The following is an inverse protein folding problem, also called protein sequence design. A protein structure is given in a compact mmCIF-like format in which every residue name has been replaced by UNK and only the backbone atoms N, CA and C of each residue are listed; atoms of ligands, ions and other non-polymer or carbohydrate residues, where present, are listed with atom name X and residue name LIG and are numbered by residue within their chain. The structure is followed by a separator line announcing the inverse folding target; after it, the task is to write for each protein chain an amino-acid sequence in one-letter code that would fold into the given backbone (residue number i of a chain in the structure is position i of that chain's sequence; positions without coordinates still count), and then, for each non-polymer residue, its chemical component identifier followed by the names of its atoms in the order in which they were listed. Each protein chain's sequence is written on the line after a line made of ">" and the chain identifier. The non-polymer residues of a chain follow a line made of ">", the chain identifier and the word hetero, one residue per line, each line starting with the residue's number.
data_IF_386588615302
#
_entry.id   IF_386588615302
#
_cell.length_a   1.000
_cell.length_b   1.000
_cell.length_c   1.000
_cell.angle_alpha   90.00
_cell.angle_beta   90.00
_cell.angle_gamma   90.00
#
_symmetry.space_group_name_H-M   'P 1'
#
loop_
_entity.id
_entity.type
_entity.pdbx_description
1 polymer ?
#
# COMPACT_ATOMS: atom_id res chain seq x y z
N UNK A 1 29.28 -6.89 -28.60
CA UNK A 1 30.08 -6.69 -27.45
C UNK A 1 29.47 -7.09 -26.29
N UNK A 2 30.37 -7.22 -25.17
CA UNK A 2 29.55 -7.73 -23.85
C UNK A 2 28.83 -6.57 -23.05
N UNK A 3 29.41 -5.54 -23.59
CA UNK A 3 28.64 -3.88 -23.14
C UNK A 3 26.96 -4.16 -23.47
N UNK A 4 26.67 -4.85 -24.63
CA UNK A 4 25.28 -4.20 -24.76
C UNK A 4 24.51 -5.46 -24.23
N UNK A 5 24.89 -6.64 -23.53
CA UNK A 5 24.52 -7.30 -23.02
C UNK A 5 23.93 -6.80 -21.57
N UNK A 6 25.08 -6.25 -21.00
CA UNK A 6 24.82 -5.93 -19.51
C UNK A 6 23.92 -4.51 -19.97
N UNK A 7 24.03 -4.01 -20.77
CA UNK A 7 22.82 -2.93 -20.72
C UNK A 7 21.48 -3.20 -20.86
N UNK A 8 21.09 -4.54 -21.98
CA UNK A 8 20.07 -4.88 -22.19
C UNK A 8 19.78 -5.68 -20.28
N UNK A 9 20.56 -6.26 -19.72
CA UNK A 9 20.75 -6.92 -18.50
C UNK A 9 20.02 -5.97 -17.64
N UNK A 10 20.92 -5.00 -17.51
CA UNK A 10 19.90 -3.64 -16.17
C UNK A 10 19.05 -2.87 -16.91
N UNK A 11 18.42 -2.87 -17.90
CA UNK A 11 17.20 -2.61 -18.46
C UNK A 11 15.77 -3.66 -17.85
N UNK A 12 16.45 -5.09 -17.91
CA UNK A 12 15.43 -5.60 -17.12
C UNK A 12 15.18 -5.70 -15.76
N UNK A 13 16.52 -5.46 -15.30
CA UNK A 13 16.39 -5.64 -13.50
C UNK A 13 15.29 -4.45 -13.07
N UNK A 14 15.80 -2.96 -13.94
CA UNK A 14 14.73 -2.19 -13.45
C UNK A 14 13.74 -2.24 -13.94
N UNK A 15 13.32 -2.53 -14.42
CA UNK A 15 11.97 -2.71 -15.24
C UNK A 15 11.18 -3.76 -14.07
N UNK A 16 12.12 -4.58 -13.75
CA UNK A 16 11.54 -5.67 -12.40
C UNK A 16 11.61 -4.75 -11.05
N UNK A 17 12.31 -3.93 -10.70
CA UNK A 17 12.44 -2.65 -9.29
C UNK A 17 10.51 -2.09 -9.72
N UNK A 18 10.76 -1.29 -10.85
CA UNK A 18 8.98 -0.03 -10.59
C UNK A 18 8.28 -1.22 -10.83
N UNK A 19 8.25 -2.24 -11.65
CA UNK A 19 6.92 -3.68 -10.67
C UNK A 19 6.87 -4.06 -9.47
N UNK A 20 7.75 -4.06 -9.01
CA UNK A 20 7.39 -4.40 -7.26
C UNK A 20 7.08 -3.23 -6.53
N UNK A 21 8.16 -2.24 -6.78
CA UNK A 21 7.46 -0.55 -5.74
C UNK A 21 5.71 -0.83 -6.00
N UNK A 22 5.56 -0.69 -7.29
CA UNK A 22 3.89 -0.66 -7.45
C UNK A 22 3.06 -1.57 -6.65
N UNK A 23 3.74 -3.17 -6.92
CA UNK A 23 2.75 -4.06 -6.09
C UNK A 23 3.06 -3.90 -4.50
N UNK A 24 4.71 -3.26 -3.99
CA UNK A 24 4.45 -2.96 -2.45
C UNK A 24 3.50 -2.19 -2.42
N UNK A 25 3.55 -0.68 -3.36
CA UNK A 25 2.53 0.01 -2.93
C UNK A 25 0.76 -0.34 -2.92
N UNK A 26 0.80 -1.25 -3.86
CA UNK A 26 -0.58 -1.94 -3.87
C UNK A 26 -1.32 -3.08 -2.74
N UNK A 27 0.03 -3.63 -2.08
CA UNK A 27 -0.44 -4.64 -1.12
C UNK A 27 -0.69 -2.93 0.21
N UNK A 28 0.39 -2.37 0.32
CA UNK A 28 0.67 -0.89 1.30
C UNK A 28 -0.97 -0.54 1.38
N UNK A 29 -2.10 -0.53 0.21
CA UNK A 29 -2.87 0.14 0.71
C UNK A 29 -3.74 -0.87 0.53
N UNK A 30 -3.89 -1.83 0.72
CA UNK A 30 -4.43 -3.24 0.67
C UNK A 30 -4.73 -3.69 2.37
N UNK A 31 -3.57 -3.53 3.30
CA UNK A 31 -3.10 -3.68 4.25
C UNK A 31 -3.52 -2.04 5.23
N UNK A 32 -3.83 -1.03 4.88
CA UNK A 32 -4.17 -0.24 5.36
C UNK A 32 -5.39 -0.19 5.25
N UNK A 33 -5.98 -0.41 4.39
CA UNK A 33 -7.63 -0.36 3.85
C UNK A 33 -8.22 -1.71 5.12
N UNK A 34 -7.64 -3.03 5.17
CA UNK A 34 -7.96 -4.07 6.33
C UNK A 34 -7.96 -3.70 7.20
N UNK A 35 -6.85 -2.80 8.15
CA UNK A 35 -6.70 -1.85 9.40
C UNK A 35 -7.92 -1.45 9.09
N UNK A 36 -8.27 -0.42 8.86
CA UNK A 36 -8.90 0.59 9.10
C UNK A 36 -10.74 -0.09 9.03
N UNK A 37 -10.89 -1.08 8.39
CA UNK A 37 -11.80 -1.88 8.51
C UNK A 37 -12.07 -3.04 9.36
N UNK A 38 -11.22 -3.55 10.05
CA UNK A 38 -11.19 -4.10 11.60
C UNK A 38 -11.79 -3.54 12.31
N UNK A 39 -10.77 -2.13 12.10
CA UNK A 39 -11.13 -1.63 13.42
C UNK A 39 -12.27 -0.70 13.37
N UNK A 40 -13.31 -0.31 12.30
CA UNK A 40 -14.32 -0.17 12.50
C UNK A 40 -15.59 -0.84 12.74
N UNK A 41 -15.13 -2.48 12.57
CA UNK A 41 -15.85 -3.44 13.09
C UNK A 41 -16.11 -3.35 14.35
N UNK A 42 -14.27 -3.33 15.27
CA UNK A 42 -14.32 -3.10 16.63
C UNK A 42 -15.20 -1.80 17.28
N UNK A 43 -14.97 -0.94 16.71
CA UNK A 43 -15.60 0.35 17.04
C UNK A 43 -16.95 0.42 17.14
N UNK A 44 -17.64 -0.15 15.79
CA UNK A 44 -19.04 -0.88 15.96
C UNK A 44 -19.54 -1.79 16.99
N UNK A 45 -18.43 -2.52 17.05
CA UNK A 45 -18.73 -3.57 18.11
C UNK A 45 -18.96 -3.20 19.46
N UNK A 46 -18.16 -2.53 20.09
CA UNK A 46 -17.66 -1.85 21.38
C UNK A 46 -18.96 -1.06 21.45
N UNK A 47 -19.20 -0.02 20.58
CA UNK A 47 -20.41 0.87 20.26
C UNK A 47 -21.53 0.27 20.53
N UNK A 48 -21.83 -0.94 20.33
CA UNK A 48 -22.80 -1.57 20.25
C UNK A 48 -23.36 -2.72 21.57
N UNK A 49 -22.25 -3.23 21.98
CA UNK A 49 -21.64 -4.28 23.01
C UNK A 49 -22.46 -3.00 24.61
N UNK A 50 -23.86 -3.18 24.20
CA UNK A 50 -25.13 -2.86 25.61
C UNK A 50 -24.36 -3.65 27.31
N UNK A 51 -24.60 -3.17 28.15
CA UNK A 51 -24.62 -3.92 29.52
C UNK A 51 -25.36 -5.64 29.56
N UNK A 52 -26.35 -5.78 28.51
CA UNK A 52 -27.19 -6.96 28.59
C UNK A 52 -26.98 -7.97 27.23
N UNK A 53 -26.24 -7.14 26.46
CA UNK A 53 -26.44 -7.55 25.11
C UNK A 53 -25.35 -8.87 24.97
N UNK A 54 -25.58 -10.00 24.47
CA UNK A 54 -24.84 -10.91 23.59
C UNK A 54 -23.86 -11.00 23.21
N UNK A 55 -22.29 -10.90 23.67
CA UNK A 55 -21.30 -10.23 22.69
C UNK A 55 -20.57 -10.99 21.23
N UNK A 56 -22.21 -12.30 21.53
CA UNK A 56 -21.97 -13.07 19.93
C UNK A 56 -22.75 -12.73 18.76
N UNK A 57 -23.81 -12.51 19.68
CA UNK A 57 -25.07 -12.03 18.72
C UNK A 57 -24.99 -10.30 18.10
N UNK A 58 -24.49 -9.97 18.76
CA UNK A 58 -23.99 -8.28 18.70
C UNK A 58 -23.12 -8.62 17.15
N UNK A 59 -22.06 -8.86 17.66
CA UNK A 59 -21.32 -8.78 16.35
C UNK A 59 -21.64 -9.81 14.88
N UNK A 60 -22.41 -10.81 15.35
CA UNK A 60 -23.08 -11.68 13.95
C UNK A 60 -24.37 -11.03 13.39
N UNK A 61 -24.97 -10.01 13.89
CA UNK A 61 -25.31 -9.05 13.35
C UNK A 61 -25.01 -7.59 12.76
N UNK A 62 -23.80 -7.47 13.21
CA UNK A 62 -22.85 -6.43 12.77
C UNK A 62 -21.99 -7.03 11.55
N UNK A 63 -21.36 -8.73 10.91
CA UNK A 63 -20.96 -8.75 10.56
C UNK A 63 -22.31 -9.33 9.18
N UNK A 64 -23.20 -9.65 9.48
CA UNK A 64 -24.00 -10.37 8.74
C UNK A 64 -24.87 -8.72 7.71
N UNK A 65 -24.87 -7.94 8.24
CA UNK A 65 -25.09 -6.49 7.50
C UNK A 65 -24.12 -5.65 7.59
N UNK A 66 -23.33 -5.62 7.69
CA UNK A 66 -22.29 -4.16 7.71
C UNK A 66 -22.94 -2.80 7.04
N UNK A 67 -23.77 -2.84 6.27
CA UNK A 67 -24.47 -1.82 5.79
C UNK A 67 -25.34 -1.02 6.66
N UNK A 68 -26.24 -1.50 7.62
CA UNK A 68 -27.09 -1.27 8.61
C UNK A 68 -26.05 -0.64 9.46
N UNK A 69 -24.77 -0.93 9.51
CA UNK A 69 -23.98 0.35 10.83
C UNK A 69 -22.81 0.97 9.85
N UNK A 70 -23.12 1.06 8.93
CA UNK A 70 -22.66 2.02 7.48
C UNK A 70 -20.55 1.80 7.97
N UNK A 71 -20.73 0.71 7.88
CA UNK A 71 -19.24 0.00 8.09
C UNK A 71 -18.00 0.53 6.52
N UNK A 72 -18.47 0.06 5.59
CA UNK A 72 -17.77 0.23 4.36
C UNK A 72 -18.34 1.95 3.81
N UNK A 73 -19.38 2.24 3.87
CA UNK A 73 -19.82 4.16 3.96
C UNK A 73 -18.59 4.83 5.01
N UNK A 74 -18.15 4.63 6.40
CA UNK A 74 -17.33 5.13 6.88
C UNK A 74 -15.94 5.38 6.76
N UNK A 75 -15.31 3.85 5.79
CA UNK A 75 -14.01 3.88 5.00
C UNK A 75 -13.95 4.72 3.80
N UNK A 76 -15.22 4.52 2.86
CA UNK A 76 -15.21 5.38 2.01
C UNK A 76 -14.84 6.81 2.38
N UNK A 77 -15.78 7.27 2.98
CA UNK A 77 -15.39 8.79 3.29
C UNK A 77 -14.37 9.54 3.90
N UNK A 78 -13.08 8.35 3.88
CA UNK A 78 -11.87 8.67 3.98
C UNK A 78 -10.72 9.10 2.53
N UNK A 79 -10.56 10.03 3.17
CA UNK A 79 -9.95 11.16 1.32
C UNK A 79 -8.31 9.93 0.86
N UNK A 80 -8.21 8.73 1.26
CA UNK A 80 -7.23 8.41 0.60
C UNK A 80 -7.78 6.71 0.46
N UNK A 81 -9.29 6.58 0.36
CA UNK A 81 -9.75 5.62 -0.09
C UNK A 81 -10.78 5.52 -1.29
N UNK A 82 -10.32 4.68 -2.39
CA UNK A 82 -11.06 3.82 -3.68
C UNK A 82 -11.82 3.02 -3.27
N UNK A 83 -13.24 3.70 -3.75
CA UNK A 83 -13.86 2.06 -3.80
C UNK A 83 -13.23 1.02 -4.60
N UNK A 84 -12.34 0.85 -5.40
CA UNK A 84 -11.85 -0.07 -6.47
C UNK A 84 -11.12 -1.10 -4.91
N UNK A 85 -10.53 -0.22 -4.19
CA UNK A 85 -9.38 -0.87 -2.98
C UNK A 85 -10.21 -1.60 -2.08
N UNK A 86 -11.34 -1.74 -2.32
CA UNK A 86 -12.30 -2.12 -0.67
C UNK A 86 -12.99 -3.90 -1.22
N UNK A 87 -12.78 -4.42 -0.03
CA UNK A 87 -12.85 -6.00 -0.61
C UNK A 87 -14.75 -5.96 -0.21
N UNK A 88 -15.45 -7.27 -0.71
CA UNK A 88 -16.61 -7.16 -0.78
C UNK A 88 -17.24 -7.40 0.27
N UNK A 89 -18.45 -7.53 1.09
CA UNK A 89 -18.56 -7.64 2.80
C UNK A 89 -18.29 -8.84 2.64
N UNK A 90 -18.71 -9.67 2.52
CA UNK A 90 -18.52 -11.11 2.78
C UNK A 90 -17.39 -11.87 3.47
N UNK A 91 -16.20 -11.09 2.45
CA UNK A 91 -14.71 -11.38 2.87
C UNK A 91 -14.63 -11.14 4.52
N UNK A 92 -15.34 -10.20 5.23
CA UNK A 92 -15.35 -9.86 6.22
C UNK A 92 -15.91 -10.77 7.30
N UNK A 93 -17.00 -10.91 6.69
CA UNK A 93 -17.84 -12.48 7.18
C UNK A 93 -17.05 -13.74 7.63
N UNK A 94 -16.60 -14.44 6.25
CA UNK A 94 -15.74 -15.26 6.47
C UNK A 94 -13.81 -15.01 7.25
N UNK A 95 -13.56 -13.87 7.18
CA UNK A 95 -12.32 -13.41 8.02
C UNK A 95 -12.84 -13.33 9.58
N UNK A 96 -13.83 -13.05 9.84
CA UNK A 96 -13.91 -12.92 11.21
C UNK A 96 -14.47 -13.94 11.87
N UNK A 97 -15.37 -15.07 10.88
CA UNK A 97 -15.48 -16.69 11.15
C UNK A 97 -14.93 -17.45 11.70
N UNK A 98 -13.51 -16.98 11.18
CA UNK A 98 -12.11 -17.50 11.88
C UNK A 98 -11.43 -17.23 13.37
N UNK A 99 -11.19 -15.40 12.87
CA UNK A 99 -10.86 -14.26 13.84
C UNK A 99 -11.74 -14.17 14.58
N UNK A 100 -12.48 -14.15 15.71
CA UNK A 100 -13.77 -13.69 16.70
C UNK A 100 -12.86 -12.20 17.05
N UNK A 101 -13.74 -10.73 17.56
CA UNK A 101 -13.33 -9.45 17.61
C UNK A 101 -12.35 -9.27 18.54
N UNK A 102 -12.50 -10.51 19.83
CA UNK A 102 -11.69 -10.55 21.11
C UNK A 102 -10.36 -10.50 20.86
N UNK A 103 -10.04 -11.02 19.51
CA UNK A 103 -8.30 -10.88 19.42
C UNK A 103 -7.72 -9.53 18.78
N UNK A 104 -8.05 -9.19 18.73
CA UNK A 104 -8.08 -7.91 18.35
C UNK A 104 -8.49 -6.75 19.32
N UNK A 105 -7.28 -5.77 18.81
CA UNK A 105 -7.41 -3.89 19.33
C UNK A 105 -7.39 -3.20 18.69
N UNK A 106 -8.16 -1.81 18.63
CA UNK A 106 -8.34 -0.64 18.36
C UNK A 106 -7.06 -0.28 17.80
N UNK A 107 -7.50 0.40 16.40
CA UNK A 107 -5.66 1.12 15.99
C UNK A 107 -5.06 1.68 16.77
N UNK A 108 -6.24 2.95 17.47
CA UNK A 108 -5.86 4.01 18.11
C UNK A 108 -4.70 3.21 19.66
N UNK A 109 -4.24 2.05 19.85
CA UNK A 109 -4.19 1.49 21.28
C UNK A 109 -2.34 0.76 20.29
N UNK A 110 -2.13 0.89 19.05
CA UNK A 110 -1.11 0.84 18.59
C UNK A 110 -0.16 2.20 18.08
N UNK A 111 -1.33 3.09 18.89
CA UNK A 111 -0.16 4.62 18.57
C UNK A 111 0.43 5.17 19.83
N UNK A 112 2.11 5.44 19.68
CA UNK A 112 1.85 5.94 20.81
C UNK A 112 2.65 7.30 20.77
N UNK A 113 2.89 7.88 21.89
CA UNK A 113 3.23 9.49 21.65
C UNK A 113 4.97 9.67 21.14
N UNK A 114 5.72 9.27 21.29
CA UNK A 114 6.93 8.99 20.57
C UNK A 114 7.27 8.36 19.69
N UNK A 115 6.66 7.45 19.13
CA UNK A 115 6.62 6.33 18.16
C UNK A 115 5.49 7.11 16.86
N UNK A 116 4.52 8.00 17.09
CA UNK A 116 3.34 7.58 15.87
C UNK A 116 2.22 6.87 16.20
N UNK A 117 1.76 6.99 14.84
CA UNK A 117 0.94 5.96 14.66
C UNK A 117 1.38 4.62 13.27
N UNK A 118 1.44 3.66 13.80
CA UNK A 118 1.04 2.92 12.33
C UNK A 118 0.23 3.25 11.19
N UNK A 119 -0.49 3.83 10.82
CA UNK A 119 -1.58 3.96 10.41
C UNK A 119 -0.55 5.05 9.36
N UNK A 120 -0.17 5.98 10.25
CA UNK A 120 0.97 7.20 9.95
C UNK A 120 1.60 6.64 8.83
N UNK A 121 2.77 5.76 9.16
CA UNK A 121 3.85 5.16 8.79
C UNK A 121 3.47 4.72 7.27
N UNK A 122 2.33 3.83 7.51
CA UNK A 122 1.62 2.94 6.18
C UNK A 122 1.15 4.51 5.17
N UNK A 123 0.60 5.11 5.35
CA UNK A 123 0.09 6.35 5.01
C UNK A 123 1.29 7.32 3.73
N UNK A 124 2.38 7.43 5.18
CA UNK A 124 3.36 8.08 4.24
C UNK A 124 4.28 7.37 3.50
N UNK A 125 4.11 5.75 3.64
CA UNK A 125 5.31 4.94 2.78
C UNK A 125 4.23 4.81 1.12
N UNK A 126 2.80 5.20 1.34
CA UNK A 126 2.08 4.71 -0.06
C UNK A 126 2.23 6.17 -1.21
N UNK A 127 1.98 7.33 -0.05
CA UNK A 127 1.59 8.75 -0.55
C UNK A 127 2.59 9.24 -1.17
N UNK A 128 4.04 8.91 -0.11
CA UNK A 128 5.29 10.11 -0.27
C UNK A 128 6.47 8.57 -1.01
N UNK A 129 7.02 7.57 -0.01
CA UNK A 129 8.22 7.04 0.06
C UNK A 129 8.34 6.14 -1.12
N UNK A 130 7.31 5.44 -1.60
CA UNK A 130 7.22 4.56 -3.06
C UNK A 130 7.24 5.41 -3.90
N UNK A 131 6.48 6.32 -4.28
CA UNK A 131 6.27 7.49 -5.15
C UNK A 131 7.69 8.10 -5.49
N UNK A 132 8.51 8.83 -4.55
CA UNK A 132 9.87 9.44 -4.18
C UNK A 132 10.62 8.30 -5.18
N UNK A 133 10.86 6.89 -4.42
CA UNK A 133 10.99 5.69 -4.88
C UNK A 133 11.26 5.82 -6.56
N UNK A 134 10.43 5.48 -6.57
CA UNK A 134 9.99 5.28 -8.12
C UNK A 134 10.23 6.37 -9.22
N UNK A 135 10.12 7.62 -8.83
CA UNK A 135 10.91 9.10 -9.20
C UNK A 135 12.68 8.93 -9.54
N UNK A 136 13.18 8.43 -8.23
CA UNK A 136 14.34 8.70 -8.21
C UNK A 136 15.24 7.35 -9.16
N UNK A 137 14.39 6.05 -9.17
CA UNK A 137 15.06 5.60 -9.97
C UNK A 137 14.31 5.80 -12.26
N UNK A 138 13.41 6.25 -11.90
CA UNK A 138 13.53 7.15 -13.44
C UNK A 138 14.39 8.23 -13.74
N UNK A 139 14.76 9.50 -13.03
CA UNK A 139 15.53 10.14 -12.64
C UNK A 139 17.60 9.32 -13.49
N UNK A 140 17.27 8.20 -12.48
CA UNK A 140 18.75 7.37 -12.67
C UNK A 140 18.79 6.81 -14.18
N UNK A 141 17.80 6.65 -14.46
CA UNK A 141 17.70 6.25 -16.00
C UNK A 141 18.03 7.03 -17.09
N UNK A 142 17.24 8.47 -17.09
CA UNK A 142 17.27 9.46 -17.51
C UNK A 142 19.00 10.04 -17.48
N UNK A 143 19.79 9.65 -16.82
CA UNK A 143 20.75 10.67 -16.67
C UNK A 143 21.53 9.50 -17.32
N UNK A 144 21.52 7.88 -17.09
CA UNK A 144 22.32 7.15 -17.91
C UNK A 144 22.10 7.23 -18.98
N UNK A 145 20.81 7.54 -19.89
CA UNK A 145 20.68 7.44 -20.74
C UNK A 145 21.56 8.98 -21.91
N UNK A 146 21.46 10.02 -21.10
CA UNK A 146 22.39 11.32 -21.33
C UNK A 146 23.41 11.04 -21.54
N UNK A 147 24.06 9.92 -20.61
CA UNK A 147 25.61 9.46 -20.71
C UNK A 147 26.05 8.71 -21.74
N UNK A 148 25.42 8.11 -22.21
CA UNK A 148 25.39 7.36 -23.63
C UNK A 148 25.30 7.40 -24.67
N UNK A 149 24.25 9.09 -24.76
CA UNK A 149 24.22 9.95 -26.02
C UNK A 149 25.23 10.53 -26.22
N UNK A 150 25.54 11.03 -24.99
CA UNK A 150 26.72 12.03 -24.95
C UNK A 150 28.42 11.46 -25.55
N UNK A 151 28.70 10.35 -24.95
CA UNK A 151 29.64 9.42 -25.24
C UNK A 151 29.59 9.02 -26.97
N UNK A 152 28.55 8.76 -27.88
CA UNK A 152 28.03 8.55 -28.89
C UNK A 152 28.77 9.85 -30.27
N UNK A 153 28.36 10.77 -29.32
CA UNK A 153 28.77 12.11 -30.26
C UNK A 153 30.01 12.62 -30.14
N UNK A 154 30.76 12.27 -29.88
CA UNK A 154 32.27 12.51 -29.78
C UNK A 154 33.20 11.99 -31.18
N UNK A 155 33.20 12.63 -32.43
CA UNK A 155 34.32 12.16 -33.43
C UNK A 155 35.39 12.07 -32.97
N UNK A 156 35.32 10.48 -33.08
CA UNK A 156 37.25 10.12 -33.03
C UNK A 156 37.96 10.83 -34.15
N UNK A 157 38.43 11.75 -34.11
CA UNK A 157 39.16 12.27 -34.64
C UNK A 157 40.60 11.28 -35.09
N UNK A 158 40.17 10.28 -36.08
CA UNK A 158 41.48 9.48 -35.89
C UNK A 158 42.17 9.60 -37.27
N UNK A 159 42.33 10.51 -38.01
CA UNK A 159 43.20 11.21 -38.88
C UNK A 159 43.68 12.18 -38.63
N UNK A 160 45.17 12.68 -38.12
CA UNK A 160 45.42 13.45 -38.00
C UNK A 160 47.29 12.82 -37.60
N UNK A 161 47.89 12.16 -38.66
CA UNK A 161 49.20 12.83 -38.75
C UNK A 161 49.55 12.25 -40.17
N UNK A 162 50.18 13.05 -40.84
CA UNK A 162 51.42 13.05 -41.93
C UNK A 162 51.36 12.12 -43.14
#
# INVERSE_FOLDING_TARGET
>A
TEISLLEDLNQVIENRLENKIAFIRQHGIRVRIHALLVDRYLQTYYEKLGWFSDPHEVFDDIVSDPDKFYIFKSILAKTNVSKFDLPEPEAYRDFFGVNPPSGFKLLSSYCSWSGGCLLETIEKAITDDLPALLSSLAEKREAKAEAAAETKDKPSNRWRRQ
#
